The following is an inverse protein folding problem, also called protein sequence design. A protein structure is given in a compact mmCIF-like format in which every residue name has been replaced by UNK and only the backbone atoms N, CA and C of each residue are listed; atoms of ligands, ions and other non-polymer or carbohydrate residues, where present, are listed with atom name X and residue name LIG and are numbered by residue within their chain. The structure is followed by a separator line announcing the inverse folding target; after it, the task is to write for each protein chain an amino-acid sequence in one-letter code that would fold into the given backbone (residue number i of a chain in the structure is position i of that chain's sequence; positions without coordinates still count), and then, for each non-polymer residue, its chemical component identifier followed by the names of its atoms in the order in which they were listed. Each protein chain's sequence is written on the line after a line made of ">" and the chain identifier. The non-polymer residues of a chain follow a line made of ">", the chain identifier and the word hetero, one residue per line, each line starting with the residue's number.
data_IF_358684376995
#
_entry.id   IF_358684376995
#
_cell.length_a   1.000
_cell.length_b   1.000
_cell.length_c   1.000
_cell.angle_alpha   90.00
_cell.angle_beta   90.00
_cell.angle_gamma   90.00
#
_symmetry.space_group_name_H-M   'P 1'
#
loop_
_entity.id
_entity.type
_entity.pdbx_description
1 polymer ?
#
# COMPACT_ATOMS: atom_id res chain seq x y z
N UNK A 1 -11.24 -7.31 26.88
CA UNK A 1 -11.42 -7.64 25.88
C UNK A 1 -12.79 -7.00 24.92
N UNK A 2 -13.88 -7.42 25.84
CA UNK A 2 -15.27 -6.81 25.53
C UNK A 2 -15.51 -5.79 24.85
N UNK A 3 -15.11 -4.83 25.47
CA UNK A 3 -15.03 -3.53 25.12
C UNK A 3 -14.58 -3.02 23.44
N UNK A 4 -13.03 -3.89 23.15
CA UNK A 4 -12.49 -4.09 22.30
C UNK A 4 -13.92 -4.40 20.99
N UNK A 5 -14.26 -5.46 21.48
CA UNK A 5 -15.11 -6.28 20.20
C UNK A 5 -16.27 -5.57 19.73
N UNK A 6 -16.64 -5.08 21.37
CA UNK A 6 -18.16 -4.11 20.84
C UNK A 6 -17.14 -2.76 19.93
N UNK A 7 -16.44 -2.19 20.42
CA UNK A 7 -16.17 -1.04 19.23
C UNK A 7 -16.13 -1.63 18.13
N UNK A 8 -15.25 -2.80 17.44
CA UNK A 8 -15.26 -3.47 16.35
C UNK A 8 -16.88 -3.44 15.35
N UNK A 9 -17.31 -3.99 16.35
CA UNK A 9 -19.13 -4.36 15.69
C UNK A 9 -19.47 -3.18 15.59
N UNK A 10 -19.38 -2.25 16.07
CA UNK A 10 -19.85 -0.61 16.29
C UNK A 10 -19.62 -0.10 14.76
N UNK A 11 -18.09 -0.49 14.84
CA UNK A 11 -17.23 0.22 13.61
C UNK A 11 -18.33 -0.32 12.14
N UNK A 12 -18.12 -1.74 11.68
CA UNK A 12 -18.93 -2.14 10.97
C UNK A 12 -20.07 -2.11 11.06
N UNK A 13 -20.76 -1.98 11.98
CA UNK A 13 -22.41 -1.50 11.77
C UNK A 13 -22.43 -0.58 11.04
N UNK A 14 -21.60 0.51 11.22
CA UNK A 14 -21.63 2.21 10.83
C UNK A 14 -21.21 1.83 9.36
N UNK A 15 -20.14 1.38 8.89
CA UNK A 15 -19.62 1.10 7.61
C UNK A 15 -20.86 0.67 6.87
N UNK A 16 -21.58 -0.76 6.83
CA UNK A 16 -22.59 -1.23 6.49
C UNK A 16 -23.91 0.07 6.37
N UNK A 17 -24.34 0.61 7.30
CA UNK A 17 -25.54 1.45 7.33
C UNK A 17 -25.21 2.44 6.44
N UNK A 18 -23.89 2.83 6.69
CA UNK A 18 -23.77 4.38 5.71
C UNK A 18 -23.79 4.01 4.17
N UNK A 19 -22.94 2.78 4.04
CA UNK A 19 -22.96 1.78 2.36
C UNK A 19 -24.66 1.71 1.97
N UNK A 20 -25.07 1.06 2.55
CA UNK A 20 -26.58 1.03 2.11
C UNK A 20 -27.47 1.95 2.59
N UNK A 21 -27.43 3.06 3.04
CA UNK A 21 -27.88 4.45 3.57
C UNK A 21 -27.97 5.03 1.74
N UNK A 22 -26.56 5.45 1.27
CA UNK A 22 -25.88 6.28 0.31
C UNK A 22 -26.40 5.25 -0.82
N UNK A 23 -26.59 4.00 -0.79
CA UNK A 23 -27.02 2.82 -1.90
C UNK A 23 -28.68 3.31 -2.14
N UNK A 24 -29.32 3.50 -0.99
CA UNK A 24 -30.60 3.69 -0.80
C UNK A 24 -30.84 5.14 -1.63
N UNK A 25 -30.67 6.28 -1.31
CA UNK A 25 -30.58 7.50 -0.92
C UNK A 25 -30.47 7.99 -2.39
N UNK A 26 -29.17 7.32 -3.32
CA UNK A 26 -28.77 8.05 -4.72
C UNK A 26 -29.70 7.45 -5.40
N UNK A 27 -29.99 8.86 -6.13
CA UNK A 27 -30.45 8.55 -7.60
C UNK A 27 -30.02 8.21 -8.72
N UNK A 28 -30.34 6.75 -9.17
CA UNK A 28 -29.60 6.27 -9.80
C UNK A 28 -30.38 6.34 -11.47
N UNK A 29 -29.71 7.82 -11.81
CA UNK A 29 -30.30 7.68 -13.96
C UNK A 29 -29.32 7.16 -14.39
N UNK A 30 -29.88 6.42 -15.47
CA UNK A 30 -28.87 5.37 -16.49
C UNK A 30 -28.51 5.86 -17.80
N UNK A 31 -28.11 7.07 -17.39
CA UNK A 31 -27.55 7.80 -18.39
C UNK A 31 -26.04 6.99 -19.42
N UNK A 32 -26.13 6.53 -20.69
CA UNK A 32 -25.20 5.65 -21.39
C UNK A 32 -23.78 6.47 -20.70
N UNK A 33 -23.81 7.57 -21.12
CA UNK A 33 -22.61 8.62 -20.91
C UNK A 33 -21.91 8.31 -19.09
N UNK A 34 -22.80 7.80 -18.55
CA UNK A 34 -22.31 8.05 -17.00
C UNK A 34 -22.03 6.32 -16.79
N UNK A 35 -22.05 5.65 -17.53
CA UNK A 35 -21.51 3.97 -17.51
C UNK A 35 -20.56 3.66 -18.32
N UNK A 36 -19.71 5.21 -19.56
CA UNK A 36 -18.42 4.57 -20.15
C UNK A 36 -17.24 5.87 -19.48
N UNK A 37 -16.23 5.26 -19.55
CA UNK A 37 -14.78 5.71 -19.06
C UNK A 37 -15.13 7.25 -19.82
N UNK A 38 -14.34 7.73 -18.67
CA UNK A 38 -14.14 9.47 -19.40
C UNK A 38 -12.71 9.30 -19.96
N UNK A 39 -13.00 9.76 -21.64
CA UNK A 39 -12.30 9.85 -22.34
C UNK A 39 -12.25 11.17 -23.71
N UNK A 40 -12.91 11.94 -22.83
CA UNK A 40 -12.85 13.51 -22.95
C UNK A 40 -13.86 13.17 -24.48
N UNK A 41 -14.93 12.32 -24.77
CA UNK A 41 -15.55 12.43 -25.89
C UNK A 41 -15.12 11.49 -26.97
N UNK A 42 -14.29 10.75 -27.11
CA UNK A 42 -14.06 10.11 -27.88
C UNK A 42 -14.34 8.36 -27.72
N UNK A 43 -14.65 7.69 -28.27
CA UNK A 43 -14.78 6.37 -28.43
C UNK A 43 -13.00 5.43 -27.54
N UNK A 44 -13.21 4.41 -27.14
CA UNK A 44 -12.20 4.09 -26.41
C UNK A 44 -11.64 3.14 -27.84
N UNK A 45 -10.48 3.95 -28.17
CA UNK A 45 -9.36 3.36 -29.10
C UNK A 45 -8.55 2.13 -28.74
N UNK A 46 -8.09 1.20 -28.35
CA UNK A 46 -7.51 0.30 -28.34
C UNK A 46 -7.20 -0.71 -27.33
N UNK A 47 -6.63 -1.85 -27.21
CA UNK A 47 -6.07 -2.82 -26.00
C UNK A 47 -5.64 -2.10 -25.57
N UNK A 48 -5.89 -2.18 -24.03
CA UNK A 48 -5.24 -1.25 -22.88
C UNK A 48 -4.41 -2.09 -22.20
N UNK A 49 -3.28 -2.62 -23.18
CA UNK A 49 -2.11 -3.22 -22.68
C UNK A 49 -1.04 -1.53 -22.21
N UNK A 50 -1.21 -1.49 -21.75
CA UNK A 50 -0.01 -0.50 -21.01
C UNK A 50 1.27 -1.30 -20.57
N UNK A 51 2.53 -1.29 -21.09
CA UNK A 51 3.33 -1.62 -20.27
C UNK A 51 3.82 -1.34 -18.87
N UNK A 52 3.76 -2.51 -17.87
CA UNK A 52 4.12 -2.16 -16.55
C UNK A 52 5.26 -1.36 -16.64
N UNK A 53 5.63 -0.61 -15.75
CA UNK A 53 6.73 0.53 -15.41
C UNK A 53 7.66 -0.75 -14.41
N UNK A 54 8.47 -0.97 -14.97
CA UNK A 54 9.78 -2.22 -13.74
C UNK A 54 9.90 -0.77 -12.62
N UNK A 55 9.88 0.30 -12.72
CA UNK A 55 10.08 1.24 -11.69
C UNK A 55 9.33 0.63 -10.00
N UNK A 56 7.90 0.56 -10.56
CA UNK A 56 6.59 -0.02 -9.24
C UNK A 56 6.91 -0.98 -9.06
N UNK A 57 7.18 -2.10 -9.62
CA UNK A 57 8.13 -3.06 -8.98
C UNK A 57 8.77 -3.32 -8.35
N UNK A 58 10.52 -2.27 -8.46
CA UNK A 58 11.09 -2.06 -7.80
C UNK A 58 10.91 -1.22 -6.34
N UNK A 59 9.82 -0.50 -6.92
CA UNK A 59 9.05 0.04 -5.04
C UNK A 59 8.49 -0.91 -4.22
N UNK A 60 7.75 -2.03 -4.57
CA UNK A 60 6.91 -2.86 -4.00
C UNK A 60 8.12 -3.55 -3.60
N UNK A 61 8.91 -3.83 -4.00
CA UNK A 61 10.19 -4.67 -3.61
C UNK A 61 10.61 -4.06 -2.15
N UNK A 62 11.28 -3.32 -2.71
CA UNK A 62 11.56 -2.24 -1.26
C UNK A 62 10.80 -2.07 -0.72
N UNK A 63 9.40 -1.63 -0.42
CA UNK A 63 8.51 -1.44 0.86
C UNK A 63 8.34 -2.82 1.59
N UNK A 64 8.14 -4.16 0.83
CA UNK A 64 8.29 -5.36 1.45
C UNK A 64 9.58 -5.98 2.27
N UNK A 65 11.17 -5.65 1.80
CA UNK A 65 11.83 -5.09 2.37
C UNK A 65 12.08 -4.72 3.44
N UNK A 66 11.79 -3.43 3.72
CA UNK A 66 12.08 -2.30 4.86
C UNK A 66 10.23 -2.75 6.30
N UNK A 67 9.46 -3.08 5.14
CA UNK A 67 8.16 -3.27 6.26
C UNK A 67 9.00 -4.76 7.25
N UNK A 68 9.16 -5.55 6.72
CA UNK A 68 10.28 -6.49 7.54
C UNK A 68 11.81 -5.90 8.62
N UNK A 69 11.83 -5.02 7.95
CA UNK A 69 12.95 -4.40 8.89
C UNK A 69 12.30 -3.90 10.20
N UNK A 70 11.20 -3.03 9.96
CA UNK A 70 10.17 -2.60 11.33
C UNK A 70 9.39 -3.86 12.55
N UNK A 71 9.48 -4.87 11.55
CA UNK A 71 9.09 -6.00 12.55
C UNK A 71 10.35 -6.33 12.95
N UNK A 72 11.56 -6.68 12.47
CA UNK A 72 12.94 -6.88 13.44
C UNK A 72 12.91 -5.81 14.41
N UNK A 73 13.07 -4.67 14.40
CA UNK A 73 13.18 -3.99 15.22
C UNK A 73 12.44 -3.91 16.46
N UNK A 74 11.02 -4.08 16.08
CA UNK A 74 9.81 -4.38 17.29
C UNK A 74 10.48 -5.64 18.51
N UNK A 75 10.98 -6.45 17.40
CA UNK A 75 11.78 -7.83 17.91
C UNK A 75 13.08 -7.53 18.88
N UNK A 76 13.13 -6.31 18.78
CA UNK A 76 14.56 -6.31 19.57
C UNK A 76 14.32 -5.67 21.35
N UNK A 77 13.25 -4.86 21.39
CA UNK A 77 12.70 -4.45 22.23
C UNK A 77 12.47 -5.23 23.44
N UNK A 78 12.61 -6.50 23.08
CA UNK A 78 12.26 -8.07 24.22
C UNK A 78 13.59 -9.22 24.04
N UNK A 79 14.96 -8.11 23.79
CA UNK A 79 15.87 -9.30 23.57
C UNK A 79 17.39 -8.48 24.39
N UNK A 80 18.11 -9.81 24.46
CA UNK A 80 19.78 -9.78 25.38
C UNK A 80 20.73 -8.92 24.21
N UNK A 81 21.50 -8.10 25.18
CA UNK A 81 22.60 -7.37 24.38
C UNK A 81 22.89 -8.26 23.54
N UNK A 82 23.44 -9.20 23.65
CA UNK A 82 23.87 -10.03 22.31
C UNK A 82 22.93 -10.25 21.17
N UNK A 83 22.00 -10.60 21.32
CA UNK A 83 20.98 -10.29 20.24
C UNK A 83 20.88 -8.43 19.52
N UNK A 84 21.52 -7.73 20.82
CA UNK A 84 21.59 -6.38 19.94
C UNK A 84 23.00 -6.13 18.90
N UNK A 85 23.60 -6.80 18.92
CA UNK A 85 24.68 -6.52 18.54
C UNK A 85 24.62 -7.16 17.01
N UNK A 86 23.72 -8.52 16.89
CA UNK A 86 23.60 -9.08 15.94
C UNK A 86 22.83 -8.32 14.99
N UNK A 87 21.71 -7.83 15.74
CA UNK A 87 20.83 -6.36 14.61
C UNK A 87 21.71 -5.39 14.23
N UNK A 88 22.04 -4.85 15.21
CA UNK A 88 22.62 -3.48 14.65
C UNK A 88 23.46 -3.73 13.35
N UNK A 89 24.25 -5.42 13.61
CA UNK A 89 25.15 -5.61 11.99
C UNK A 89 24.00 -5.91 10.70
N UNK A 90 23.10 -6.38 10.94
CA UNK A 90 22.17 -6.43 9.79
C UNK A 90 21.53 -5.21 9.82
N UNK A 91 20.89 -4.49 10.30
CA UNK A 91 21.13 -3.06 10.20
C UNK A 91 21.55 -1.91 9.21
N UNK A 92 22.92 -2.47 9.82
CA UNK A 92 24.10 -1.68 8.81
C UNK A 92 24.23 -2.59 7.59
N UNK A 93 23.78 -3.66 7.56
CA UNK A 93 23.72 -4.46 6.22
C UNK A 93 23.02 -3.96 5.09
N UNK A 94 21.38 -3.56 5.56
CA UNK A 94 20.64 -3.42 4.95
C UNK A 94 20.19 -1.62 4.75
N UNK A 95 20.53 -0.81 5.28
CA UNK A 95 21.07 0.40 5.12
C UNK A 95 22.02 0.62 4.22
N UNK A 96 23.01 -0.40 4.23
CA UNK A 96 24.20 0.22 2.98
C UNK A 96 23.63 -0.58 2.01
N UNK A 97 22.56 -1.73 1.66
CA UNK A 97 21.72 -1.99 0.33
C UNK A 97 21.16 -0.98 -0.30
N UNK A 98 20.24 0.23 0.66
CA UNK A 98 19.54 0.89 0.21
C UNK A 98 20.14 2.03 -0.29
N UNK A 99 21.20 2.23 0.36
CA UNK A 99 22.31 3.20 -0.01
C UNK A 99 22.98 2.85 -1.49
N UNK A 100 23.63 1.69 -2.41
CA UNK A 100 23.70 0.95 -3.13
C UNK A 100 22.89 1.37 -3.96
N UNK A 101 21.00 0.80 -4.05
CA UNK A 101 20.26 1.02 -4.67
C UNK A 101 19.78 2.88 -5.44
N UNK A 102 19.88 3.36 -4.10
CA UNK A 102 19.87 4.88 -4.59
C UNK A 102 20.91 5.10 -5.34
N UNK A 103 22.09 5.10 -5.06
CA UNK A 103 23.27 5.18 -5.98
C UNK A 103 23.45 4.82 -7.41
N UNK A 104 23.06 3.60 -7.52
CA UNK A 104 22.26 3.42 -8.84
C UNK A 104 21.32 3.37 -9.58
N UNK A 105 20.31 4.80 -8.66
CA UNK A 105 19.31 5.85 -9.69
C UNK A 105 17.98 4.91 -9.90
N UNK A 106 17.74 3.61 -9.40
CA UNK A 106 16.87 2.76 -9.25
C UNK A 106 15.53 3.75 -8.52
N UNK A 107 15.98 4.20 -7.92
CA UNK A 107 14.24 4.93 -6.83
C UNK A 107 14.37 6.62 -7.64
N UNK A 108 15.13 6.81 -8.59
CA UNK A 108 14.92 8.20 -9.62
C UNK A 108 13.62 7.99 -9.93
N UNK A 109 12.53 8.59 -10.06
CA UNK A 109 11.76 8.89 -10.96
C UNK A 109 12.37 10.26 -12.08
N UNK A 110 12.28 9.72 -13.24
CA UNK A 110 12.75 10.86 -14.51
C UNK A 110 11.09 10.81 -15.26
N UNK A 111 10.82 11.81 -15.17
CA UNK A 111 9.63 11.87 -16.15
C UNK A 111 9.56 11.99 -17.34
#
# INVERSE_FOLDING_TARGET
>A
MYYLVLVFLWAMFFILLFYVGNFLLSNKWGLKNKNSSFESGFSSLGLMQNSFSIHFFVMMLMFVIFDLEVVLFLGMLISDLSSLLSMLMLMLFIVSGFYMEWWYGKLLWII
#
